data_IF_258542840641
#
_entry.id   IF_258542840641
#
_cell.length_a   1.000
_cell.length_b   1.000
_cell.length_c   1.000
_cell.angle_alpha   90.00
_cell.angle_beta   90.00
_cell.angle_gamma   90.00
#
_symmetry.space_group_name_H-M   'P 1'
#
loop_
_entity.id
_entity.type
_entity.pdbx_description
1 polymer ?
#
# COMPACT_ATOMS: atom_id res chain seq x y z
N UNK A 1 17.07 69.23 18.06
CA UNK A 1 18.02 67.41 19.04
C UNK A 1 16.88 66.48 19.12
N UNK A 2 16.96 65.30 18.78
CA UNK A 2 16.13 64.30 18.90
C UNK A 2 15.44 64.10 19.67
N UNK A 3 14.67 63.36 19.55
CA UNK A 3 13.63 62.21 20.44
C UNK A 3 14.14 60.85 19.54
N UNK A 4 13.85 59.64 20.45
CA UNK A 4 14.62 58.75 20.20
C UNK A 4 13.87 57.27 19.57
N UNK A 5 14.23 56.51 18.30
CA UNK A 5 13.20 55.45 18.44
C UNK A 5 13.63 54.45 18.59
N UNK A 6 12.01 54.08 19.28
CA UNK A 6 12.26 52.67 19.84
C UNK A 6 11.48 51.70 18.75
N UNK A 7 12.83 51.21 18.19
CA UNK A 7 11.71 49.91 17.28
C UNK A 7 11.72 48.70 18.21
N UNK A 8 10.30 48.93 18.73
CA UNK A 8 9.82 47.48 19.34
C UNK A 8 9.47 46.29 17.90
N UNK A 9 10.40 45.52 18.00
CA UNK A 9 9.96 44.53 17.15
C UNK A 9 9.51 43.45 17.79
N UNK A 10 8.23 43.21 17.94
CA UNK A 10 7.25 42.25 18.26
C UNK A 10 7.27 40.93 16.99
N UNK A 11 7.92 39.65 17.54
CA UNK A 11 8.02 38.89 16.65
C UNK A 11 6.97 37.82 16.92
N UNK A 12 6.31 37.78 15.84
CA UNK A 12 4.59 37.01 16.25
C UNK A 12 5.52 35.82 15.37
N UNK A 13 4.92 34.61 16.77
CA UNK A 13 5.17 33.46 16.52
C UNK A 13 3.90 32.63 16.09
N UNK A 14 4.21 32.23 14.58
CA UNK A 14 2.78 31.58 14.01
C UNK A 14 3.21 30.16 14.59
N UNK A 15 2.13 29.91 15.62
CA UNK A 15 1.52 28.71 15.98
C UNK A 15 1.17 27.71 14.76
N UNK A 16 1.45 26.64 14.46
CA UNK A 16 0.90 25.85 13.37
C UNK A 16 -0.01 24.97 14.59
N UNK A 17 -1.10 24.90 14.47
CA UNK A 17 -2.42 23.99 14.82
C UNK A 17 -2.25 23.04 13.37
N UNK A 18 -1.68 21.65 14.38
CA UNK A 18 -2.23 20.47 13.37
C UNK A 18 -3.81 20.24 13.67
N UNK A 19 -4.18 20.28 12.41
CA UNK A 19 -5.58 19.63 12.75
C UNK A 19 -5.67 18.06 12.88
N UNK A 20 -6.18 17.70 13.79
CA UNK A 20 -6.32 15.92 13.58
C UNK A 20 -7.19 15.96 12.93
N UNK A 21 -7.59 15.10 11.69
CA UNK A 21 -8.50 14.99 10.99
C UNK A 21 -9.31 13.95 11.71
N UNK A 22 -10.40 14.12 11.79
CA UNK A 22 -11.15 12.96 12.31
C UNK A 22 -11.86 12.41 10.94
N UNK A 23 -11.98 10.76 10.72
CA UNK A 23 -12.88 10.47 9.31
C UNK A 23 -14.48 10.07 10.11
N UNK A 24 -14.87 11.14 9.42
CA UNK A 24 -16.39 10.86 9.32
C UNK A 24 -16.81 9.26 8.63
N UNK A 25 -17.01 8.39 9.25
CA UNK A 25 -17.25 6.89 9.36
C UNK A 25 -18.80 6.97 8.90
N UNK A 26 -19.15 6.90 7.58
CA UNK A 26 -20.43 7.09 6.64
C UNK A 26 -21.06 5.34 6.67
N UNK A 27 -22.22 5.21 6.67
CA UNK A 27 -23.33 3.81 6.90
C UNK A 27 -22.92 3.78 5.55
N UNK A 28 -22.87 2.19 4.91
CA UNK A 28 -23.49 1.53 3.86
C UNK A 28 -24.58 2.35 3.10
N UNK A 29 -25.37 1.95 3.55
CA UNK A 29 -26.89 3.04 3.11
C UNK A 29 -26.76 3.87 3.24
N UNK A 30 -26.80 4.88 4.16
CA UNK A 30 -26.37 6.29 3.49
C UNK A 30 -25.46 6.94 1.85
N UNK A 31 -24.33 6.31 1.90
CA UNK A 31 -23.57 6.35 1.07
C UNK A 31 -24.33 6.12 -0.25
N UNK A 32 -25.00 4.66 -0.10
CA UNK A 32 -25.86 4.67 -1.52
C UNK A 32 -27.02 5.77 -1.74
N UNK A 33 -27.52 5.69 -0.92
CA UNK A 33 -28.66 6.73 -1.28
C UNK A 33 -27.67 8.20 -1.72
N UNK A 34 -27.06 8.54 -0.76
CA UNK A 34 -25.95 10.06 -1.81
C UNK A 34 -25.91 9.79 -3.18
N UNK A 35 -25.13 8.41 -3.72
CA UNK A 35 -24.99 8.22 -4.54
C UNK A 35 -26.06 8.48 -5.53
N UNK A 36 -27.38 7.51 -5.35
CA UNK A 36 -28.57 7.88 -5.68
C UNK A 36 -28.68 9.30 -6.23
N UNK A 37 -28.99 10.13 -5.40
CA UNK A 37 -29.71 11.03 -5.62
C UNK A 37 -28.78 11.62 -6.19
N UNK A 38 -27.10 11.76 -5.68
CA UNK A 38 -26.45 12.63 -6.67
C UNK A 38 -26.37 11.88 -8.42
N UNK A 39 -26.67 11.07 -8.48
CA UNK A 39 -26.86 10.25 -9.98
C UNK A 39 -28.06 10.97 -11.00
N UNK A 40 -29.35 11.01 -9.73
CA UNK A 40 -30.22 11.63 -10.53
C UNK A 40 -30.21 13.41 -10.17
N UNK A 41 -29.53 13.71 -9.86
CA UNK A 41 -29.29 15.33 -9.68
C UNK A 41 -30.15 15.76 -10.83
N UNK A 42 -29.67 15.43 -12.30
CA UNK A 42 -30.42 16.34 -13.45
C UNK A 42 -29.32 17.57 -13.89
N UNK A 43 -29.78 18.53 -13.72
CA UNK A 43 -29.06 19.71 -13.83
C UNK A 43 -28.42 20.70 -12.52
N UNK A 44 -28.82 20.09 -11.35
CA UNK A 44 -28.26 20.22 -10.21
C UNK A 44 -26.72 20.30 -9.89
N UNK A 45 -25.88 20.95 -9.53
CA UNK A 45 -24.59 20.72 -9.39
C UNK A 45 -24.11 20.08 -7.71
N UNK A 46 -23.24 19.20 -7.96
CA UNK A 46 -22.72 17.98 -6.68
C UNK A 46 -22.93 18.82 -5.54
N UNK A 47 -22.29 20.36 -5.59
CA UNK A 47 -22.40 21.06 -4.22
C UNK A 47 -23.67 20.89 -3.76
N UNK A 48 -24.79 21.31 -4.55
CA UNK A 48 -26.28 21.91 -3.63
C UNK A 48 -26.63 20.11 -3.33
N UNK A 49 -26.42 19.11 -3.92
CA UNK A 49 -27.11 17.96 -3.34
C UNK A 49 -25.87 17.99 -2.01
N UNK A 50 -24.81 17.51 -2.19
CA UNK A 50 -23.90 17.75 -0.36
C UNK A 50 -24.41 18.66 0.67
N UNK A 51 -24.80 19.95 0.29
CA UNK A 51 -25.25 20.65 1.30
C UNK A 51 -26.47 20.73 1.60
N UNK A 52 -27.41 19.64 0.74
CA UNK A 52 -28.71 18.99 1.06
C UNK A 52 -28.23 18.02 1.90
N UNK A 53 -27.26 16.99 1.88
CA UNK A 53 -27.00 15.92 2.74
C UNK A 53 -25.97 16.23 3.80
N UNK A 54 -25.85 17.58 4.43
CA UNK A 54 -24.77 17.90 5.22
C UNK A 54 -23.63 17.46 5.29
N UNK A 55 -22.82 16.89 3.86
CA UNK A 55 -21.39 16.23 4.22
C UNK A 55 -20.60 17.10 2.65
N UNK A 56 -19.39 16.73 3.21
CA UNK A 56 -18.51 17.06 2.29
C UNK A 56 -18.71 17.10 0.87
N UNK A 57 -18.77 18.10 -0.18
CA UNK A 57 -18.38 17.90 -1.23
C UNK A 57 -17.37 17.09 -2.11
N UNK A 58 -16.29 17.19 -1.39
CA UNK A 58 -15.31 16.20 -1.89
C UNK A 58 -15.17 15.13 -1.82
N UNK A 59 -16.26 14.38 -0.34
CA UNK A 59 -16.51 13.43 -0.34
C UNK A 59 -17.87 12.43 -1.09
N UNK A 60 -18.29 13.31 -1.40
CA UNK A 60 -19.42 12.95 -2.18
C UNK A 60 -18.78 12.92 -4.31
N UNK A 61 -18.24 13.70 -4.40
CA UNK A 61 -17.46 13.47 -5.53
C UNK A 61 -16.20 12.63 -5.92
N UNK A 62 -15.89 12.23 -4.34
CA UNK A 62 -15.12 11.17 -4.39
C UNK A 62 -16.15 10.07 -4.68
N UNK A 63 -17.05 9.64 -3.95
CA UNK A 63 -18.12 8.62 -4.02
C UNK A 63 -18.01 8.23 -5.65
N UNK A 64 -19.06 9.81 -6.15
CA UNK A 64 -19.19 9.44 -7.62
C UNK A 64 -18.54 8.93 -8.49
N UNK A 65 -16.93 9.42 -8.29
CA UNK A 65 -15.76 8.93 -9.72
C UNK A 65 -15.45 7.40 -9.25
N UNK A 66 -15.41 6.88 -7.59
CA UNK A 66 -15.85 5.38 -7.46
C UNK A 66 -16.45 4.33 -7.86
N UNK A 67 -17.78 4.94 -7.75
CA UNK A 67 -19.20 4.61 -8.16
C UNK A 67 -18.93 4.32 -9.94
N UNK A 68 -18.66 5.17 -10.57
CA UNK A 68 -18.18 5.94 -11.98
C UNK A 68 -17.16 5.05 -12.52
N UNK A 69 -16.36 4.92 -11.75
CA UNK A 69 -15.07 3.70 -11.86
C UNK A 69 -15.06 2.36 -11.73
N UNK A 70 -16.25 1.63 -11.25
CA UNK A 70 -16.61 0.70 -10.76
C UNK A 70 -18.16 0.32 -11.85
N UNK A 71 -18.54 1.12 -12.11
CA UNK A 71 -20.05 0.79 -13.47
C UNK A 71 -19.00 0.83 -14.66
N UNK A 72 -18.21 1.21 -14.61
CA UNK A 72 -17.28 1.77 -16.34
C UNK A 72 -16.69 -0.27 -16.36
N UNK A 73 -17.32 -0.76 -17.13
CA UNK A 73 -16.37 -1.81 -17.79
C UNK A 73 -15.44 -1.03 -18.50
N UNK A 74 -13.85 -2.12 -18.35
CA UNK A 74 -12.90 -1.14 -18.88
C UNK A 74 -13.41 -1.42 -20.11
N UNK A 75 -13.93 -0.81 -21.16
CA UNK A 75 -13.67 -0.64 -22.54
C UNK A 75 -12.41 -1.14 -23.21
N UNK A 76 -12.31 -1.70 -24.47
CA UNK A 76 -10.99 -1.61 -25.07
C UNK A 76 -9.96 -1.01 -25.15
N UNK A 77 -10.64 0.66 -25.10
CA UNK A 77 -10.09 2.04 -25.63
C UNK A 77 -9.66 2.50 -24.10
N UNK A 78 -9.34 2.18 -23.21
CA UNK A 78 -9.05 2.77 -21.72
C UNK A 78 -7.75 1.80 -22.04
N UNK A 79 -6.57 2.88 -22.66
CA UNK A 79 -5.35 2.59 -22.86
C UNK A 79 -4.91 2.25 -21.43
N UNK A 80 -4.81 0.96 -20.63
CA UNK A 80 -3.79 0.24 -19.40
C UNK A 80 -2.99 0.59 -19.51
N UNK A 81 -2.70 0.89 -18.26
CA UNK A 81 -0.89 1.03 -18.21
C UNK A 81 -0.72 -0.48 -17.82
N UNK A 82 0.74 -0.46 -17.88
CA UNK A 82 1.58 -1.52 -18.79
C UNK A 82 1.56 -2.61 -16.94
N UNK A 83 1.47 -1.73 -15.86
CA UNK A 83 1.49 -1.83 -14.39
C UNK A 83 0.02 -2.49 -14.37
N UNK A 84 -0.85 -2.19 -14.69
CA UNK A 84 -2.56 -3.15 -14.51
C UNK A 84 -2.74 -4.23 -15.36
N UNK A 85 -1.87 -4.71 -16.66
CA UNK A 85 -2.05 -6.09 -17.01
C UNK A 85 -1.76 -6.85 -15.42
N UNK A 86 -2.56 -8.17 -15.79
CA UNK A 86 -1.94 -9.21 -14.97
C UNK A 86 -1.30 -10.08 -15.86
N UNK A 87 -0.85 -10.86 -14.92
CA UNK A 87 0.68 -11.84 -15.39
C UNK A 87 -0.31 -12.50 -16.72
N UNK A 88 -1.45 -13.58 -16.51
CA UNK A 88 -1.84 -14.28 -17.34
C UNK A 88 -1.95 -13.02 -18.57
N UNK A 89 -2.50 -12.14 -18.36
CA UNK A 89 -2.56 -11.16 -19.82
C UNK A 89 -1.67 -10.41 -20.41
N UNK A 90 -0.55 -10.61 -19.75
CA UNK A 90 0.46 -10.46 -20.68
C UNK A 90 0.98 -11.38 -21.13
N UNK A 91 0.88 -12.98 -20.52
CA UNK A 91 1.32 -14.06 -21.05
C UNK A 91 0.29 -14.11 -22.35
N UNK A 92 -0.70 -13.84 -22.29
CA UNK A 92 -1.63 -13.92 -23.79
C UNK A 92 -1.24 -12.95 -24.82
N UNK A 93 -1.06 -12.07 -24.32
CA UNK A 93 -0.37 -10.78 -25.03
C UNK A 93 0.87 -10.75 -25.92
N UNK A 94 2.05 -11.81 -25.10
CA UNK A 94 3.29 -12.07 -25.43
C UNK A 94 3.17 -13.63 -27.03
N UNK A 95 2.14 -14.15 -26.29
CA UNK A 95 1.44 -14.87 -27.83
C UNK A 95 1.16 -14.51 -28.48
N UNK A 96 -0.18 -13.70 -28.35
CA UNK A 96 -1.04 -12.43 -29.71
C UNK A 96 0.14 -12.19 -30.46
N UNK A 97 1.50 -11.55 -29.59
CA UNK A 97 2.09 -10.65 -30.64
C UNK A 97 2.96 -11.81 -31.16
N UNK A 98 3.29 -12.96 -30.67
CA UNK A 98 4.12 -13.88 -31.56
C UNK A 98 3.89 -14.04 -33.01
N UNK A 99 5.05 -13.24 -33.95
CA UNK A 99 4.36 -13.66 -35.25
C UNK A 99 4.53 -12.79 -36.18
N UNK A 100 3.59 -11.42 -35.59
CA UNK A 100 3.28 -10.59 -36.36
C UNK A 100 4.41 -9.80 -36.75
N UNK A 101 4.21 -9.16 -38.09
CA UNK A 101 5.40 -8.20 -38.32
C UNK A 101 5.54 -6.82 -37.59
N UNK A 102 6.78 -6.05 -37.67
CA UNK A 102 6.91 -5.01 -36.81
C UNK A 102 5.98 -4.22 -37.21
N UNK A 103 5.36 -3.30 -38.54
CA UNK A 103 4.39 -3.05 -38.81
C UNK A 103 3.11 -3.26 -37.91
N UNK A 104 2.66 -4.84 -38.17
CA UNK A 104 1.07 -4.86 -37.60
C UNK A 104 1.55 -5.16 -36.03
N UNK A 105 2.48 -5.32 -35.33
CA UNK A 105 3.53 -5.56 -33.89
C UNK A 105 2.89 -4.13 -33.47
N UNK A 106 3.26 -2.77 -33.70
CA UNK A 106 3.51 -1.46 -33.70
C UNK A 106 2.05 -1.39 -33.43
N UNK A 107 0.80 -1.38 -34.40
CA UNK A 107 -1.02 -1.12 -34.57
C UNK A 107 -1.43 -1.96 -33.42
N UNK A 108 -1.17 -3.05 -33.52
CA UNK A 108 -1.50 -3.99 -32.08
C UNK A 108 -1.42 -3.03 -30.58
N UNK A 109 -0.29 -3.14 -30.54
CA UNK A 109 0.15 -1.87 -29.38
C UNK A 109 -0.56 -1.06 -29.09
N UNK A 110 -0.19 0.20 -29.90
CA UNK A 110 -1.44 1.07 -30.01
C UNK A 110 -2.53 1.20 -29.78
N UNK A 111 -2.94 -0.14 -30.29
CA UNK A 111 -4.69 -0.20 -30.27
C UNK A 111 -4.87 -0.62 -28.51
N UNK A 112 -3.41 -1.59 -27.69
CA UNK A 112 -3.81 -1.70 -26.44
C UNK A 112 -3.29 -0.90 -25.52
N UNK A 113 -3.01 0.39 -25.56
CA UNK A 113 -1.97 1.58 -24.63
C UNK A 113 -0.39 0.83 -24.74
N UNK A 114 -0.19 0.09 -25.36
CA UNK A 114 1.46 -0.69 -24.81
C UNK A 114 2.76 -0.06 -26.34
N UNK A 115 3.51 -0.68 -26.01
CA UNK A 115 4.70 -0.48 -26.88
C UNK A 115 5.74 -1.93 -26.82
N UNK A 116 6.27 -2.01 -27.73
CA UNK A 116 7.03 -2.87 -28.55
C UNK A 116 8.20 -3.09 -27.24
N UNK A 117 9.12 -2.20 -26.55
CA UNK A 117 9.79 -2.34 -25.14
C UNK A 117 9.13 -3.19 -24.07
N UNK A 118 7.54 -2.94 -24.09
CA UNK A 118 7.00 -3.47 -22.89
C UNK A 118 6.76 -4.75 -23.05
N UNK A 119 6.58 -5.21 -24.26
CA UNK A 119 6.84 -6.67 -24.74
C UNK A 119 7.93 -7.47 -24.76
N UNK A 120 9.00 -6.93 -25.00
CA UNK A 120 10.23 -7.37 -24.96
C UNK A 120 10.56 -7.24 -23.21
N UNK A 121 10.66 -6.37 -22.42
CA UNK A 121 10.40 -6.16 -20.74
C UNK A 121 9.44 -7.80 -20.43
N UNK A 122 8.41 -7.59 -20.98
CA UNK A 122 7.57 -8.95 -20.04
C UNK A 122 8.74 -10.21 -20.84
N UNK A 123 8.68 -10.38 -22.07
CA UNK A 123 9.82 -11.43 -22.36
C UNK A 123 10.65 -11.82 -21.13
N UNK A 124 11.62 -10.50 -20.86
CA UNK A 124 12.58 -10.95 -20.32
C UNK A 124 12.42 -11.15 -19.06
N UNK A 125 11.46 -10.92 -18.26
CA UNK A 125 10.88 -10.88 -16.74
C UNK A 125 10.26 -12.40 -16.81
N UNK A 126 9.48 -13.29 -17.75
CA UNK A 126 9.49 -14.36 -17.90
C UNK A 126 10.16 -15.77 -17.68
N UNK A 127 11.63 -15.06 -18.49
CA UNK A 127 12.57 -16.31 -18.81
C UNK A 127 12.97 -15.89 -17.42
N UNK A 128 13.73 -14.39 -17.21
CA UNK A 128 14.04 -14.38 -15.76
C UNK A 128 13.52 -14.69 -14.10
N UNK A 129 12.28 -15.34 -14.16
CA UNK A 129 11.88 -15.71 -13.37
C UNK A 129 11.00 -14.61 -12.23
N UNK A 130 11.40 -13.24 -12.77
CA UNK A 130 11.88 -11.77 -11.58
C UNK A 130 10.01 -11.68 -11.69
N UNK A 131 8.91 -12.56 -11.92
CA UNK A 131 7.22 -11.91 -12.22
C UNK A 131 6.56 -11.40 -10.84
N UNK A 132 7.46 -11.69 -9.54
CA UNK A 132 7.01 -11.01 -8.56
C UNK A 132 6.78 -9.40 -8.68
N UNK A 133 5.55 -9.16 -8.97
CA UNK A 133 4.79 -7.97 -8.96
C UNK A 133 5.39 -6.98 -7.89
N UNK A 134 6.49 -6.06 -7.42
CA UNK A 134 7.08 -6.05 -6.13
C UNK A 134 6.36 -5.37 -5.56
N UNK A 135 4.98 -4.73 -6.16
CA UNK A 135 3.80 -4.03 -5.66
C UNK A 135 2.82 -4.90 -4.63
N UNK A 136 2.04 -6.23 -5.17
CA UNK A 136 0.89 -6.76 -4.93
C UNK A 136 1.71 -7.24 -3.69
N UNK A 137 2.67 -7.65 -3.07
CA UNK A 137 3.19 -8.30 -2.09
C UNK A 137 4.31 -7.64 -1.18
N UNK A 138 4.38 -6.91 -1.77
CA UNK A 138 5.18 -5.50 -0.69
C UNK A 138 4.27 -5.18 0.58
N UNK A 139 3.26 -5.40 0.90
CA UNK A 139 3.00 -5.32 2.83
C UNK A 139 3.28 -6.68 3.52
N UNK A 140 2.93 -8.14 2.76
CA UNK A 140 3.23 -9.58 3.22
C UNK A 140 4.35 -9.82 3.18
N UNK A 141 4.97 -9.16 2.51
CA UNK A 141 6.48 -9.26 2.81
C UNK A 141 7.13 -8.51 3.83
N UNK A 142 6.72 -7.46 4.16
CA UNK A 142 6.94 -6.77 5.01
C UNK A 142 6.79 -7.39 6.89
N UNK A 143 5.24 -7.77 6.50
CA UNK A 143 4.47 -8.24 7.26
C UNK A 143 5.50 -9.49 7.74
N UNK A 144 5.40 -10.23 6.76
CA UNK A 144 6.20 -11.72 6.96
C UNK A 144 7.91 -11.47 7.91
N UNK A 145 8.57 -10.59 7.35
CA UNK A 145 10.04 -10.34 7.71
C UNK A 145 9.85 -9.46 9.06
N UNK A 146 8.89 -8.89 9.47
CA UNK A 146 8.74 -8.30 10.64
C UNK A 146 8.46 -9.61 11.50
N UNK A 147 7.42 -10.06 11.99
CA UNK A 147 6.98 -11.62 12.13
C UNK A 147 8.34 -12.66 12.53
N UNK A 148 9.17 -12.89 11.26
CA UNK A 148 10.58 -13.58 11.36
C UNK A 148 11.92 -13.21 12.26
N UNK A 149 11.83 -11.42 12.16
CA UNK A 149 12.30 -10.96 13.27
C UNK A 149 12.41 -11.22 14.68
N UNK A 150 11.03 -11.42 14.79
CA UNK A 150 10.34 -11.34 16.25
C UNK A 150 10.66 -12.52 16.30
N UNK A 151 10.32 -13.38 15.42
CA UNK A 151 11.03 -14.86 16.63
C UNK A 151 12.00 -15.42 16.20
N UNK A 152 12.72 -15.12 15.79
CA UNK A 152 14.57 -14.88 15.90
C UNK A 152 14.65 -13.86 17.55
N UNK A 153 14.41 -13.33 17.55
CA UNK A 153 14.37 -12.50 18.90
C UNK A 153 13.80 -13.77 20.18
N UNK A 154 12.91 -14.09 19.90
CA UNK A 154 12.31 -14.56 20.85
C UNK A 154 13.21 -16.49 20.65
N UNK A 155 13.60 -16.82 20.30
CA UNK A 155 14.35 -18.00 20.04
C UNK A 155 15.86 -17.73 20.76
N UNK A 156 16.47 -16.66 20.55
CA UNK A 156 17.94 -16.06 21.23
C UNK A 156 17.44 -16.03 22.50
N UNK A 157 16.28 -15.71 22.82
CA UNK A 157 15.83 -14.74 24.43
C UNK A 157 15.61 -16.58 25.03
N UNK A 158 15.13 -17.69 24.68
CA UNK A 158 14.86 -18.42 24.81
C UNK A 158 16.33 -19.42 25.17
N UNK A 159 17.19 -19.15 23.43
CA UNK A 159 18.51 -20.43 23.84
C UNK A 159 19.14 -19.93 25.02
N UNK A 160 19.37 -18.49 25.31
CA UNK A 160 19.85 -18.05 26.44
C UNK A 160 19.56 -18.44 27.86
N UNK A 161 18.06 -18.55 27.82
CA UNK A 161 17.60 -19.15 29.21
C UNK A 161 18.04 -20.41 29.49
N UNK A 162 18.03 -20.89 28.32
CA UNK A 162 18.21 -22.80 28.05
C UNK A 162 19.96 -22.83 28.80
N UNK A 163 20.96 -22.41 27.87
CA UNK A 163 22.15 -22.03 27.88
C UNK A 163 22.49 -21.68 29.40
N UNK A 164 21.77 -20.98 30.30
CA UNK A 164 21.97 -20.53 31.87
C UNK A 164 21.46 -21.11 32.69
N UNK A 165 20.43 -22.46 32.25
CA UNK A 165 19.80 -23.48 33.04
C UNK A 165 21.13 -24.58 32.72
N UNK A 166 21.13 -24.93 31.44
CA UNK A 166 22.12 -25.30 31.43
C UNK A 166 23.63 -25.98 32.34
N UNK A 167 24.10 -24.43 32.35
CA UNK A 167 25.30 -23.89 33.35
C UNK A 167 24.74 -24.01 34.69
N UNK A 168 23.77 -23.93 35.13
CA UNK A 168 23.00 -24.27 36.43
C UNK A 168 23.37 -25.49 36.48
N UNK A 169 22.74 -26.67 36.35
CA UNK A 169 22.98 -27.98 36.12
C UNK A 169 24.59 -28.55 36.28
N UNK A 170 25.16 -27.71 35.49
CA UNK A 170 26.66 -28.23 35.44
C UNK A 170 27.14 -27.75 36.57
N UNK A 171 27.18 -27.00 37.06
CA UNK A 171 27.41 -26.29 38.30
C UNK A 171 27.06 -27.32 39.45
N UNK A 172 25.64 -27.32 39.67
CA UNK A 172 25.46 -28.30 41.12
C UNK A 172 25.97 -29.69 40.85
N UNK A 173 26.25 -30.54 39.57
CA UNK A 173 27.02 -31.64 39.74
C UNK A 173 28.41 -31.33 39.75
N UNK A 174 29.14 -30.16 39.44
CA UNK A 174 30.34 -30.06 39.99
C UNK A 174 30.75 -29.71 41.23
N UNK A 175 29.23 -28.99 42.14
CA UNK A 175 29.42 -28.90 43.08
C UNK A 175 29.13 -30.51 44.38
N UNK A 176 28.23 -30.95 43.95
CA UNK A 176 28.12 -32.69 44.43
C UNK A 176 29.41 -33.41 43.93
N UNK A 177 30.13 -33.46 43.12
CA UNK A 177 31.32 -34.12 42.95
C UNK A 177 32.12 -33.69 43.65
N UNK A 178 32.70 -32.38 44.37
CA UNK A 178 33.20 -32.01 45.10
C UNK A 178 33.02 -31.98 46.37
N UNK A 179 31.89 -32.12 47.01
CA UNK A 179 31.41 -31.81 48.49
C UNK A 179 30.34 -33.53 48.69
N UNK A 180 29.78 -33.82 47.77
CA UNK A 180 29.07 -34.67 48.01
C UNK A 180 29.22 -36.26 48.18
N UNK A 181 31.02 -36.43 48.47
CA UNK A 181 31.20 -37.33 48.82
C UNK A 181 31.68 -37.40 50.56
N UNK A 182 31.03 -36.42 51.22
CA UNK A 182 30.86 -36.64 52.65
C UNK A 182 29.82 -37.16 53.88
N UNK A 183 28.93 -37.39 52.65
CA UNK A 183 27.83 -37.90 53.28
C UNK A 183 27.61 -39.91 52.54
N UNK A 184 28.65 -40.61 53.20
CA UNK A 184 28.24 -41.87 53.71
C UNK A 184 29.01 -42.63 54.80
#
# INVERSE_FOLDING_TARGET
MSPLNFHHLKRTQRCRFKTIKTKQTYSVEFREQALAKALQRGNRSVGAVAAELNMNVLTLRKWIRVSNAASRNPGPSDARRPQDWSLEERLLALQQSHGLDEEALNAWCRERGLFVHHLAQWRAQFCSGDTVSPRANAPEVRDLKQANAQLQRELKRKDKALAEAAALLVLSKKYQALFGDEDE
#
